data_IF_158574766448
#
_entry.id   IF_158574766448
#
_cell.length_a   1.000
_cell.length_b   1.000
_cell.length_c   1.000
_cell.angle_alpha   90.00
_cell.angle_beta   90.00
_cell.angle_gamma   90.00
#
_symmetry.space_group_name_H-M   'P 1'
#
loop_
_entity.id
_entity.type
_entity.pdbx_description
1 polymer ?
#
# COMPACT_ATOMS: atom_id res chain seq x y z
N UNK A 1 -11.69 46.06 26.85
CA UNK A 1 -11.56 46.03 25.00
C UNK A 1 -10.49 45.20 24.72
N UNK A 2 -9.09 44.50 25.65
CA UNK A 2 -8.30 44.06 24.64
C UNK A 2 -8.48 42.61 25.43
N UNK A 3 -8.82 42.80 26.40
CA UNK A 3 -9.46 41.42 27.53
C UNK A 3 -10.28 40.09 26.53
N UNK A 4 -11.43 41.06 26.20
CA UNK A 4 -12.45 40.09 25.41
C UNK A 4 -12.22 39.89 24.00
N UNK A 5 -11.54 40.83 23.32
CA UNK A 5 -10.70 40.50 22.11
C UNK A 5 -9.86 38.92 22.16
N UNK A 6 -8.81 38.52 23.14
CA UNK A 6 -7.99 37.86 23.46
C UNK A 6 -9.12 36.71 23.82
N UNK A 7 -9.68 37.02 25.03
CA UNK A 7 -10.80 35.57 25.04
C UNK A 7 -11.74 35.10 24.07
N UNK A 8 -12.06 35.68 22.83
CA UNK A 8 -12.53 35.36 21.96
C UNK A 8 -11.90 34.98 20.88
N UNK A 9 -10.49 35.00 20.73
CA UNK A 9 -9.32 34.43 20.03
C UNK A 9 -9.00 32.97 20.89
N UNK A 10 -9.09 33.27 22.02
CA UNK A 10 -8.68 31.95 22.99
C UNK A 10 -9.90 30.64 22.27
N UNK A 11 -11.07 31.14 22.98
CA UNK A 11 -11.93 30.20 22.33
C UNK A 11 -12.48 30.18 21.29
N UNK A 12 -12.27 30.30 20.39
CA UNK A 12 -12.08 30.46 18.93
C UNK A 12 -10.88 28.83 18.75
N UNK A 13 -9.79 29.38 19.02
CA UNK A 13 -8.72 28.45 19.13
C UNK A 13 -9.29 27.27 19.48
N UNK A 14 -9.98 27.00 21.01
CA UNK A 14 -10.47 25.79 21.62
C UNK A 14 -11.24 25.08 21.00
N UNK A 15 -12.17 25.66 20.08
CA UNK A 15 -13.55 25.38 19.28
C UNK A 15 -12.87 24.42 18.11
N UNK A 16 -12.08 25.06 17.23
CA UNK A 16 -11.29 24.79 16.31
C UNK A 16 -10.18 23.56 16.90
N UNK A 17 -9.83 23.37 18.07
CA UNK A 17 -8.62 22.03 17.89
C UNK A 17 -9.46 20.86 18.47
N UNK A 18 -11.31 21.16 19.41
CA UNK A 18 -12.18 20.34 19.51
C UNK A 18 -12.44 19.51 18.05
N UNK A 19 -12.57 20.52 17.60
CA UNK A 19 -13.40 19.82 15.84
C UNK A 19 -12.36 18.71 15.11
N UNK A 20 -10.60 19.57 15.49
CA UNK A 20 -9.78 18.74 15.15
C UNK A 20 -9.85 17.58 15.15
N UNK A 21 -10.02 17.32 16.90
CA UNK A 21 -9.41 16.12 17.48
C UNK A 21 -10.91 15.28 17.16
N UNK A 22 -12.13 15.62 17.26
CA UNK A 22 -13.28 14.89 17.04
C UNK A 22 -13.05 14.18 15.15
N UNK A 23 -12.50 14.84 14.31
CA UNK A 23 -12.33 14.41 12.94
C UNK A 23 -10.88 13.54 13.44
N UNK A 24 -10.01 13.52 13.78
CA UNK A 24 -8.75 12.53 14.02
C UNK A 24 -9.45 11.22 14.65
N UNK A 25 -10.76 11.31 15.55
CA UNK A 25 -11.23 10.06 16.39
C UNK A 25 -11.58 9.40 15.12
N UNK A 26 -12.53 10.23 14.62
CA UNK A 26 -13.73 9.59 13.95
C UNK A 26 -13.02 8.68 12.20
N UNK A 27 -11.58 9.31 12.05
CA UNK A 27 -11.03 9.05 10.90
C UNK A 27 -10.32 7.37 11.73
N UNK A 28 -9.84 7.59 12.58
CA UNK A 28 -9.28 6.22 13.12
C UNK A 28 -10.24 5.28 13.44
N UNK A 29 -11.63 5.85 13.43
CA UNK A 29 -12.45 5.00 14.30
C UNK A 29 -13.04 3.96 12.75
N UNK A 30 -13.47 5.07 11.73
CA UNK A 30 -13.72 4.45 10.38
C UNK A 30 -12.58 3.64 9.78
N UNK A 31 -11.12 4.08 9.66
CA UNK A 31 -9.90 3.16 9.41
C UNK A 31 -9.86 1.63 10.23
N UNK A 32 -10.01 1.58 11.85
CA UNK A 32 -9.82 0.51 12.62
C UNK A 32 -10.54 -0.33 12.63
N UNK A 33 -11.99 -0.16 12.06
CA UNK A 33 -12.65 -1.68 11.36
C UNK A 33 -12.27 -2.85 10.46
N UNK A 34 -11.45 -1.99 9.35
CA UNK A 34 -10.88 -2.57 8.03
C UNK A 34 -9.40 -3.46 8.34
N UNK A 35 -9.83 -4.71 9.13
CA UNK A 35 -8.64 -5.70 9.20
C UNK A 35 -8.67 -6.14 7.75
N UNK A 36 -8.75 -5.66 6.81
CA UNK A 36 -8.62 -6.60 5.52
C UNK A 36 -7.51 -6.13 4.76
N UNK A 37 -6.77 -7.24 4.25
CA UNK A 37 -5.89 -7.34 3.51
C UNK A 37 -6.18 -6.91 2.56
N UNK A 38 -5.30 -5.47 1.58
CA UNK A 38 -5.68 -4.89 0.51
C UNK A 38 -4.37 -5.18 -0.26
N UNK A 39 -4.95 -5.32 -1.48
CA UNK A 39 -4.36 -5.28 -2.70
C UNK A 39 -4.15 -4.54 -3.69
N UNK A 40 -2.73 -3.97 -3.85
CA UNK A 40 -2.74 -2.85 -5.07
C UNK A 40 -2.46 -3.20 -6.08
N UNK A 41 -2.85 -3.42 -7.30
CA UNK A 41 -2.52 -3.80 -8.50
C UNK A 41 -1.63 -2.82 -9.19
N UNK A 42 -0.92 -3.15 -9.62
CA UNK A 42 0.40 -1.83 -10.55
C UNK A 42 0.48 -2.52 -11.61
N UNK A 43 -0.05 -2.52 -12.91
CA UNK A 43 0.10 -3.00 -14.46
C UNK A 43 1.47 -1.73 -15.00
N UNK A 44 2.12 -2.47 -15.41
CA UNK A 44 3.51 -1.85 -15.59
C UNK A 44 4.04 -2.57 -17.00
N UNK A 45 3.93 -1.69 -17.75
CA UNK A 45 4.74 -2.10 -19.21
C UNK A 45 6.10 -1.28 -19.58
N UNK A 46 6.47 -1.15 -20.84
CA UNK A 46 8.54 -1.17 -21.10
C UNK A 46 7.83 0.85 -21.68
N UNK A 47 6.71 1.16 -21.42
CA UNK A 47 6.88 2.68 -21.73
C UNK A 47 7.08 3.50 -20.68
N UNK A 48 6.77 2.94 -19.37
CA UNK A 48 6.88 3.63 -18.03
C UNK A 48 8.13 4.41 -17.17
N UNK A 49 7.61 4.83 -16.47
CA UNK A 49 9.30 5.12 -15.63
C UNK A 49 9.61 4.43 -14.44
N UNK A 50 10.90 4.11 -14.76
CA UNK A 50 11.62 3.21 -13.66
C UNK A 50 10.95 2.53 -12.57
N UNK A 51 11.08 1.36 -12.90
CA UNK A 51 9.96 0.45 -11.95
C UNK A 51 9.84 0.61 -10.21
N UNK A 52 11.36 0.62 -9.86
CA UNK A 52 11.94 0.67 -8.87
C UNK A 52 10.95 1.48 -7.98
N UNK A 53 11.36 3.30 -8.56
CA UNK A 53 10.83 4.48 -8.44
C UNK A 53 9.56 4.21 -7.86
N UNK A 54 8.44 3.51 -8.88
CA UNK A 54 7.38 3.49 -9.06
C UNK A 54 6.75 2.66 -7.96
N UNK A 55 7.56 1.34 -7.50
CA UNK A 55 7.20 0.30 -6.57
C UNK A 55 7.71 0.81 -4.86
N UNK A 56 8.71 1.40 -4.62
CA UNK A 56 9.40 2.06 -3.34
C UNK A 56 7.97 3.29 -3.37
N UNK A 57 7.84 4.03 -4.43
CA UNK A 57 6.66 5.42 -4.03
C UNK A 57 5.74 5.12 -4.07
N UNK A 58 4.94 4.24 -4.61
CA UNK A 58 3.89 3.46 -4.16
C UNK A 58 3.66 2.64 -2.70
N UNK A 59 4.72 2.08 -2.27
CA UNK A 59 4.63 1.80 -0.73
C UNK A 59 5.01 2.56 -0.41
N UNK A 60 6.01 3.58 0.23
CA UNK A 60 5.93 5.05 0.55
C UNK A 60 4.68 5.50 1.31
N UNK A 61 3.73 5.75 -0.28
CA UNK A 61 2.95 6.27 0.30
C UNK A 61 2.13 5.88 1.00
N UNK A 62 1.19 4.08 0.35
CA UNK A 62 0.88 3.14 1.37
C UNK A 62 1.25 3.24 2.79
N UNK A 63 2.43 3.31 2.93
CA UNK A 63 2.94 3.33 4.63
C UNK A 63 2.52 4.67 4.98
N UNK A 64 2.24 5.28 4.38
CA UNK A 64 2.08 6.84 4.70
C UNK A 64 0.63 7.93 5.41
N UNK A 65 -0.30 6.55 4.51
CA UNK A 65 -2.02 6.59 4.37
C UNK A 65 -2.57 5.78 5.12
N UNK A 66 -1.84 4.54 5.18
CA UNK A 66 -2.68 3.23 5.53
C UNK A 66 -2.16 2.92 6.72
N UNK A 67 -2.74 3.89 7.83
CA UNK A 67 -2.30 3.12 9.29
C UNK A 67 -2.35 1.67 9.65
N UNK A 68 -1.08 1.34 9.40
CA UNK A 68 -1.04 -0.45 9.56
C UNK A 68 -1.59 -0.97 9.04
N UNK A 69 -2.50 -1.14 8.18
CA UNK A 69 -2.92 -1.76 6.73
C UNK A 69 -1.66 -2.70 6.04
N UNK A 70 -2.06 -3.85 6.25
CA UNK A 70 -1.29 -4.58 5.32
C UNK A 70 -1.29 -4.65 4.07
N UNK A 71 -0.57 -3.66 3.44
CA UNK A 71 -1.11 -3.61 1.52
C UNK A 71 -0.19 -4.64 1.07
N UNK A 72 -0.50 -5.60 0.02
CA UNK A 72 0.17 -5.97 -0.99
C UNK A 72 0.36 -5.45 -2.23
N UNK A 73 1.45 -5.30 -2.82
CA UNK A 73 1.87 -4.71 -3.77
C UNK A 73 1.80 -5.68 -4.72
N UNK A 74 1.31 -6.10 -5.60
CA UNK A 74 0.84 -6.51 -6.86
C UNK A 74 1.74 -6.43 -8.00
N UNK A 75 2.52 -6.29 -8.79
CA UNK A 75 3.24 -5.64 -9.94
C UNK A 75 2.77 -6.78 -11.11
N UNK A 76 1.73 -6.53 -11.93
CA UNK A 76 1.16 -7.17 -13.43
C UNK A 76 2.42 -7.01 -14.59
N UNK A 77 3.06 -7.60 -14.81
CA UNK A 77 3.46 -7.08 -16.10
C UNK A 77 2.79 -7.46 -17.95
N UNK A 78 2.74 -6.15 -17.89
CA UNK A 78 1.51 -5.93 -19.73
C UNK A 78 2.82 -5.74 -20.89
N UNK A 79 4.40 -6.51 -20.54
CA UNK A 79 5.24 -6.06 -21.42
C UNK A 79 6.26 -5.63 -20.56
N UNK A 80 7.08 -6.05 -19.69
CA UNK A 80 8.00 -5.40 -19.13
C UNK A 80 9.48 -6.02 -19.60
N UNK A 81 10.67 -4.95 -20.05
CA UNK A 81 11.32 -5.96 -20.79
C UNK A 81 12.47 -6.48 -19.81
N UNK A 82 13.56 -7.04 -20.00
CA UNK A 82 14.31 -8.09 -19.22
C UNK A 82 15.35 -7.17 -18.19
N UNK A 83 15.59 -6.42 -18.70
CA UNK A 83 16.66 -5.25 -17.29
C UNK A 83 15.41 -4.87 -16.22
N UNK A 84 14.41 -4.39 -16.47
CA UNK A 84 13.53 -3.88 -15.51
C UNK A 84 12.91 -5.04 -14.84
N UNK A 85 12.85 -6.39 -15.47
CA UNK A 85 12.24 -7.18 -14.61
C UNK A 85 13.62 -8.24 -13.46
N UNK A 86 14.67 -8.11 -14.05
CA UNK A 86 15.39 -8.25 -12.97
C UNK A 86 15.55 -7.85 -11.76
N UNK A 87 15.71 -6.11 -12.14
CA UNK A 87 15.25 -4.92 -10.83
C UNK A 87 14.02 -5.55 -10.31
N UNK A 88 12.76 -5.67 -11.05
CA UNK A 88 11.77 -6.12 -10.47
C UNK A 88 11.71 -7.26 -9.01
N UNK A 89 12.67 -8.35 -9.74
CA UNK A 89 12.92 -9.64 -8.91
C UNK A 89 13.48 -9.64 -7.97
N UNK A 90 14.56 -8.61 -8.20
CA UNK A 90 15.84 -8.15 -6.80
C UNK A 90 14.88 -7.51 -5.54
N UNK A 91 13.81 -6.02 -5.69
CA UNK A 91 12.77 -5.96 -5.31
C UNK A 91 12.14 -6.96 -4.62
N UNK A 92 11.38 -7.51 -4.97
CA UNK A 92 10.68 -8.35 -4.63
C UNK A 92 11.42 -9.47 -3.37
N UNK A 93 12.56 -9.61 -3.99
CA UNK A 93 13.64 -10.89 -3.07
C UNK A 93 13.82 -9.72 -1.41
N UNK A 94 14.32 -8.43 -1.82
CA UNK A 94 14.45 -7.38 -0.59
C UNK A 94 13.10 -7.23 0.48
N UNK A 95 12.03 -7.03 -0.67
CA UNK A 95 11.11 -6.26 0.33
C UNK A 95 10.24 -7.60 0.72
N UNK A 96 9.42 -7.65 1.36
CA UNK A 96 8.44 -8.55 2.20
C UNK A 96 7.16 -7.65 1.07
N UNK A 97 6.17 -8.55 0.65
CA UNK A 97 4.54 -7.56 0.26
C UNK A 97 4.52 -7.51 -0.84
N UNK A 98 5.80 -7.19 -1.84
CA UNK A 98 5.64 -7.23 -3.30
C UNK A 98 5.70 -8.40 -3.98
N UNK A 99 5.03 -8.37 -5.28
CA UNK A 99 4.73 -10.06 -5.95
C UNK A 99 4.75 -9.32 -7.39
N UNK A 100 5.48 -10.17 -7.94
CA UNK A 100 5.39 -10.40 -9.50
C UNK A 100 4.67 -11.30 -10.06
N UNK A 101 3.43 -10.54 -11.27
CA UNK A 101 2.48 -11.99 -11.32
C UNK A 101 2.75 -11.74 -13.08
N UNK A 102 2.34 -12.70 -14.12
CA UNK A 102 2.37 -12.55 -15.46
C UNK A 102 0.70 -12.32 -15.46
N UNK A 103 0.17 -11.12 -16.80
CA UNK A 103 -0.61 -11.69 -17.24
C UNK A 103 -1.32 -12.29 -17.53
N UNK A 104 -1.13 -13.43 -17.69
CA UNK A 104 -1.80 -14.10 -17.83
C UNK A 104 -2.45 -15.52 -16.29
N UNK A 105 -1.39 -15.18 -15.25
CA UNK A 105 -1.29 -16.15 -14.31
C UNK A 105 -2.55 -15.40 -13.27
N UNK A 106 -2.66 -14.31 -13.39
CA UNK A 106 -3.78 -13.23 -12.80
C UNK A 106 -5.05 -13.85 -12.38
N UNK A 107 -5.56 -14.69 -13.28
CA UNK A 107 -7.02 -15.18 -12.55
C UNK A 107 -6.37 -16.13 -11.91
N UNK A 108 -5.71 -17.41 -11.83
CA UNK A 108 -4.80 -17.93 -11.07
C UNK A 108 -4.83 -17.73 -9.62
N UNK A 109 -4.23 -16.85 -9.25
CA UNK A 109 -4.00 -16.39 -8.04
C UNK A 109 -4.77 -15.70 -7.39
N UNK A 110 -6.05 -15.20 -8.23
CA UNK A 110 -7.36 -14.92 -7.56
C UNK A 110 -8.49 -15.95 -7.14
N UNK A 111 -8.18 -17.15 -8.01
CA UNK A 111 -9.02 -18.38 -8.05
C UNK A 111 -8.60 -19.13 -7.07
N UNK A 112 -7.44 -18.54 -5.81
CA UNK A 112 -6.98 -18.97 -4.92
C UNK A 112 -6.26 -20.05 -4.60
N UNK A 113 -6.05 -20.91 -5.91
CA UNK A 113 -5.13 -22.05 -6.20
C UNK A 113 -3.50 -21.76 -5.95
N UNK A 114 -3.06 -20.00 -5.84
CA UNK A 114 -1.52 -19.77 -5.88
C UNK A 114 -1.58 -19.27 -4.50
N UNK A 115 -2.92 -19.13 -3.55
CA UNK A 115 -2.91 -18.52 -2.65
C UNK A 115 -3.45 -19.16 -1.47
N UNK A 116 -2.76 -20.74 -1.55
CA UNK A 116 -3.01 -21.97 -0.79
C UNK A 116 -1.83 -20.85 0.82
N UNK A 117 -2.64 -20.41 2.13
CA UNK A 117 -1.92 -20.35 2.72
C UNK A 117 -1.04 -21.27 3.92
N UNK A 118 -1.01 -22.51 3.17
CA UNK A 118 -0.26 -23.74 3.72
C UNK A 118 1.02 -23.72 2.78
N UNK A 119 1.11 -23.59 1.46
CA UNK A 119 2.55 -23.30 0.64
C UNK A 119 2.94 -22.20 1.16
N UNK A 120 2.55 -21.26 1.65
CA UNK A 120 3.85 -19.75 2.44
C UNK A 120 4.37 -20.19 3.45
N UNK A 121 3.91 -21.08 4.23
CA UNK A 121 4.50 -21.21 5.50
C UNK A 121 5.82 -22.40 5.50
N UNK A 122 6.10 -23.33 4.30
CA UNK A 122 6.75 -24.69 4.42
C UNK A 122 8.02 -23.70 3.82
N UNK A 123 8.22 -23.34 2.91
CA UNK A 123 9.37 -22.98 2.16
C UNK A 123 10.26 -21.59 2.08
N UNK A 124 9.76 -20.65 2.22
CA UNK A 124 10.21 -19.51 2.12
C UNK A 124 10.57 -19.09 0.82
N UNK A 125 10.09 -19.30 -0.43
CA UNK A 125 10.23 -19.55 -1.43
C UNK A 125 8.90 -18.39 -2.02
N UNK A 126 9.81 -17.29 -2.20
CA UNK A 126 8.31 -16.66 -3.19
C UNK A 126 8.34 -17.00 -4.02
N UNK A 127 6.96 -17.31 -4.63
CA UNK A 127 6.84 -17.83 -5.88
C UNK A 127 7.00 -17.07 -6.90
N UNK A 128 7.87 -16.96 -7.36
CA UNK A 128 8.49 -16.61 -8.94
C UNK A 128 7.66 -17.31 -10.11
N UNK A 129 6.32 -16.83 -10.40
CA UNK A 129 5.99 -17.46 -11.76
C UNK A 129 6.22 -17.26 -13.21
N UNK A 130 7.55 -18.21 -13.30
CA UNK A 130 8.23 -18.91 -14.51
C UNK A 130 7.15 -18.40 -15.48
#
# INVERSE_FOLDING_TARGET
MFDAFVWSIFMSLILLGTVAFCYIIMLKLLLSKCKEEYYVLLPYNDKSVNIRNTVYGTRFKLNLYGDGIISKIIVLDCGICDSEKEDLLDICRECNGIYYIKQEDIKEFFDGRIWNKNQINRHGQRYYIS
#
